data_IF_193631069381
#
_entry.id   IF_193631069381
#
_cell.length_a   1.000
_cell.length_b   1.000
_cell.length_c   1.000
_cell.angle_alpha   90.00
_cell.angle_beta   90.00
_cell.angle_gamma   90.00
#
_symmetry.space_group_name_H-M   'P 1'
#
loop_
_entity.id
_entity.type
_entity.pdbx_description
1 polymer ?
#
# COMPACT_ATOMS: atom_id res chain seq x y z
N UNK A 1 -18.34 -8.94 10.79
CA UNK A 1 -17.69 -8.73 11.52
C UNK A 1 -16.68 -8.70 11.25
N UNK A 2 -15.70 -7.59 11.76
CA UNK A 2 -14.53 -7.25 11.40
C UNK A 2 -13.36 -8.06 12.23
N UNK A 3 -12.63 -8.78 11.72
CA UNK A 3 -11.55 -9.46 12.43
C UNK A 3 -10.70 -8.74 12.43
N UNK A 4 -10.11 -8.75 13.66
CA UNK A 4 -8.88 -8.57 14.06
C UNK A 4 -7.85 -9.28 14.08
N UNK A 5 -7.02 -9.52 12.96
CA UNK A 5 -6.28 -10.70 12.48
C UNK A 5 -5.14 -10.81 13.59
N UNK A 6 -4.56 -11.57 14.64
CA UNK A 6 -3.83 -11.21 15.52
C UNK A 6 -2.46 -11.52 15.38
N UNK A 7 -2.59 -12.45 14.27
CA UNK A 7 -1.35 -11.98 13.36
C UNK A 7 -0.58 -11.39 12.27
N UNK A 8 -1.86 -11.07 11.74
CA UNK A 8 -1.57 -9.92 10.82
C UNK A 8 -0.78 -8.63 11.44
N UNK A 9 0.47 -8.41 11.27
CA UNK A 9 1.31 -7.25 11.26
C UNK A 9 0.32 -6.12 10.95
N UNK A 10 -0.33 -5.94 9.76
CA UNK A 10 -0.97 -4.78 9.47
C UNK A 10 -2.44 -4.73 10.60
N UNK A 11 -2.80 -5.51 10.16
CA UNK A 11 -3.78 -5.27 11.56
C UNK A 11 -3.85 -4.73 12.82
N UNK A 12 -2.09 -5.06 13.03
CA UNK A 12 -1.36 -4.64 14.93
C UNK A 12 -1.32 -2.61 14.62
N UNK A 13 -1.12 -2.40 13.11
CA UNK A 13 -0.80 -1.21 12.70
C UNK A 13 -1.76 -0.58 12.53
N UNK A 14 -2.91 -0.79 12.12
CA UNK A 14 -4.28 -0.50 12.39
C UNK A 14 -4.71 -0.61 13.68
N UNK A 15 -5.30 -1.30 14.45
CA UNK A 15 -5.46 -1.09 16.00
C UNK A 15 -4.69 -0.14 16.69
N UNK A 16 -3.46 0.03 16.14
CA UNK A 16 -2.29 1.28 16.63
C UNK A 16 -1.46 0.39 17.99
N UNK A 17 -1.39 -0.89 17.86
CA UNK A 17 -0.78 -1.96 18.80
C UNK A 17 0.57 -1.90 18.49
N UNK A 18 0.98 -1.54 17.22
CA UNK A 18 2.40 -1.11 16.55
C UNK A 18 2.68 0.01 16.23
N UNK A 19 3.67 0.99 16.90
CA UNK A 19 3.53 2.06 16.00
C UNK A 19 3.86 2.38 14.84
N UNK A 20 3.71 2.95 14.09
CA UNK A 20 3.91 3.79 11.96
C UNK A 20 4.18 4.96 12.39
N UNK A 21 4.75 5.52 11.15
CA UNK A 21 5.19 6.46 10.70
C UNK A 21 4.03 6.87 9.70
N UNK A 22 2.77 7.60 10.27
CA UNK A 22 1.88 7.82 9.18
C UNK A 22 2.20 8.95 7.92
N UNK A 23 1.32 8.53 6.97
CA UNK A 23 1.32 9.42 6.01
C UNK A 23 -0.34 10.26 6.00
N UNK A 24 -1.19 9.25 5.91
CA UNK A 24 -2.59 9.42 5.82
C UNK A 24 -3.33 8.32 6.96
N UNK A 25 -4.73 8.72 7.32
CA UNK A 25 -5.32 8.22 8.41
C UNK A 25 -6.76 8.45 8.28
N UNK A 26 -7.49 7.53 7.84
CA UNK A 26 -9.25 8.04 8.50
C UNK A 26 -9.84 6.72 8.06
N UNK A 27 -10.95 6.42 8.61
CA UNK A 27 -12.15 5.44 9.04
C UNK A 27 -11.63 4.15 8.07
N UNK A 28 -11.29 4.24 7.12
CA UNK A 28 -11.52 3.39 6.08
C UNK A 28 -9.91 2.84 5.66
N UNK A 29 -8.97 3.61 5.51
CA UNK A 29 -7.73 3.07 5.22
C UNK A 29 -6.33 4.09 6.18
N UNK A 30 -5.24 3.22 5.95
CA UNK A 30 -3.90 3.85 6.46
C UNK A 30 -3.11 3.85 5.59
N UNK A 31 -2.43 4.83 5.82
CA UNK A 31 -0.78 5.29 4.94
C UNK A 31 0.56 5.52 5.44
N UNK A 32 1.19 4.71 5.58
CA UNK A 32 2.51 4.60 6.42
C UNK A 32 3.90 4.32 5.97
N UNK A 33 4.89 4.88 5.88
CA UNK A 33 5.99 5.05 5.68
C UNK A 33 6.67 3.25 6.07
N UNK A 34 7.29 2.57 4.59
CA UNK A 34 7.69 1.32 4.79
C UNK A 34 9.19 1.70 6.27
N UNK A 35 9.21 0.62 6.29
CA UNK A 35 10.28 0.24 7.29
C UNK A 35 11.61 0.16 6.44
N UNK A 36 11.37 -0.58 5.83
CA UNK A 36 12.53 -1.05 4.71
C UNK A 36 12.54 -0.71 3.16
N UNK A 37 12.41 0.88 3.01
CA UNK A 37 11.84 0.96 1.58
C UNK A 37 13.13 0.83 0.50
N UNK A 38 12.47 0.23 -0.09
CA UNK A 38 12.84 -0.10 -1.58
C UNK A 38 13.42 1.90 -2.57
N UNK A 39 12.96 2.81 -2.19
CA UNK A 39 13.26 3.89 -3.20
C UNK A 39 13.70 4.99 -1.58
N UNK A 40 13.86 6.45 -2.30
CA UNK A 40 13.85 7.32 -1.61
C UNK A 40 12.72 7.42 -0.49
N UNK A 41 11.29 7.67 -1.47
CA UNK A 41 10.18 7.66 -0.78
C UNK A 41 9.16 6.13 -1.11
N UNK A 42 8.74 5.90 0.16
CA UNK A 42 8.13 4.40 0.22
C UNK A 42 7.09 4.31 0.82
N UNK A 43 5.90 4.36 0.54
CA UNK A 43 4.84 4.35 1.66
C UNK A 43 3.76 3.28 1.08
N UNK A 44 2.79 2.91 1.80
CA UNK A 44 1.78 2.02 1.84
C UNK A 44 0.78 2.50 1.62
N UNK A 45 -0.38 1.32 1.20
CA UNK A 45 -1.58 2.25 1.86
C UNK A 45 -2.16 1.21 1.48
N UNK A 46 -2.53 1.08 3.13
CA UNK A 46 -4.03 -0.09 3.23
C UNK A 46 -5.14 -0.02 3.58
N UNK A 47 -6.21 -0.67 3.70
CA UNK A 47 -7.44 -1.01 4.14
C UNK A 47 -7.44 -1.31 5.74
N UNK A 48 -8.35 -0.63 6.02
CA UNK A 48 -8.12 -1.11 7.64
C UNK A 48 -9.40 -2.36 8.03
N UNK A 49 -10.02 -2.82 7.00
CA UNK A 49 -10.91 -3.82 6.79
C UNK A 49 -9.26 -5.03 6.57
N UNK A 50 -9.32 -5.83 6.85
CA UNK A 50 -8.58 -7.33 6.70
C UNK A 50 -9.19 -7.85 5.02
N UNK A 51 -8.13 -7.58 4.02
CA UNK A 51 -8.09 -8.38 2.65
C UNK A 51 -7.31 -8.77 2.49
N UNK A 52 -6.81 -10.09 2.54
CA UNK A 52 -5.58 -10.28 1.86
C UNK A 52 -4.87 -10.19 0.80
N UNK A 53 -5.29 -9.89 -0.12
CA UNK A 53 -4.86 -9.35 -1.32
C UNK A 53 -6.05 -9.34 -2.86
N UNK A 54 -5.74 -8.80 -3.91
CA UNK A 54 -6.79 -8.44 -4.69
C UNK A 54 -8.15 -9.69 -4.95
N UNK A 55 -6.98 -10.57 -4.73
CA UNK A 55 -7.95 -12.11 -4.97
C UNK A 55 -9.71 -11.49 -4.23
N UNK A 56 -9.66 -10.84 -2.54
CA UNK A 56 -10.45 -10.87 -2.22
C UNK A 56 -11.46 -9.65 -2.42
N UNK A 57 -10.45 -8.53 -3.07
CA UNK A 57 -10.83 -7.21 -3.06
C UNK A 57 -11.84 -6.70 -4.44
N UNK A 58 -12.80 -7.77 -4.95
CA UNK A 58 -13.46 -8.17 -5.70
C UNK A 58 -14.83 -6.80 -5.60
N UNK A 59 -15.68 -7.20 -6.72
CA UNK A 59 -16.75 -6.04 -6.64
C UNK A 59 -17.25 -5.80 -6.12
N UNK A 60 -17.75 -6.18 -4.54
CA UNK A 60 -18.38 -6.06 -3.77
C UNK A 60 -17.32 -4.91 -2.17
N UNK A 61 -16.09 -4.44 -3.35
CA UNK A 61 -15.43 -3.56 -2.41
C UNK A 61 -14.79 -2.92 -3.10
N UNK A 62 -15.30 -2.39 -4.58
CA UNK A 62 -14.78 -1.71 -5.60
C UNK A 62 -14.62 -0.13 -4.79
N UNK A 63 -16.26 0.25 -3.83
CA UNK A 63 -15.94 1.49 -3.38
C UNK A 63 -14.63 2.20 -2.54
N UNK A 64 -14.36 0.99 -1.56
CA UNK A 64 -12.71 1.17 -0.66
C UNK A 64 -11.58 0.71 -1.71
N UNK A 65 -11.32 0.07 -2.56
CA UNK A 65 -10.39 -0.26 -3.66
C UNK A 65 -10.48 1.26 -4.21
N UNK A 66 -11.57 1.66 -5.19
CA UNK A 66 -11.48 2.88 -5.50
C UNK A 66 -10.83 3.95 -4.63
N UNK A 67 -11.33 3.94 -3.71
CA UNK A 67 -10.79 5.37 -2.46
C UNK A 67 -8.96 5.02 -2.40
N UNK A 68 -8.70 3.57 -1.83
CA UNK A 68 -7.28 3.37 -2.04
C UNK A 68 -6.45 3.92 -3.47
N UNK A 69 -6.66 3.69 -4.70
CA UNK A 69 -5.79 4.31 -5.38
C UNK A 69 -6.33 5.60 -5.86
N UNK A 70 -7.09 6.21 -5.16
CA UNK A 70 -7.91 7.60 -5.83
C UNK A 70 -6.82 8.11 -4.52
N UNK A 71 -6.36 7.65 -4.11
CA UNK A 71 -5.25 8.80 -2.57
C UNK A 71 -4.21 8.91 -3.12
N UNK A 72 -3.89 7.87 -4.05
CA UNK A 72 -2.74 7.47 -4.35
C UNK A 72 -1.89 8.80 -5.10
N UNK A 73 -2.43 9.75 -5.81
CA UNK A 73 -1.80 10.93 -6.49
C UNK A 73 -1.48 12.01 -5.63
N UNK A 74 -2.77 12.56 -4.61
CA UNK A 74 -2.55 13.33 -3.66
C UNK A 74 -1.45 13.11 -2.68
N UNK A 75 -1.42 11.36 -2.10
CA UNK A 75 -0.31 11.24 -1.27
C UNK A 75 1.11 11.47 -1.78
N UNK A 76 1.02 10.98 -3.26
CA UNK A 76 2.76 11.03 -3.33
C UNK A 76 2.70 12.23 -3.61
N UNK A 77 2.30 13.20 -4.01
CA UNK A 77 2.29 14.95 -4.43
C UNK A 77 2.45 15.51 -2.64
N UNK A 78 1.99 15.04 -1.72
CA UNK A 78 2.34 15.08 -0.52
C UNK A 78 4.16 15.35 0.31
N UNK A 79 3.97 13.84 -0.46
CA UNK A 79 5.45 13.07 -0.06
C UNK A 79 6.77 13.26 -1.15
N UNK A 80 5.99 14.65 -1.63
CA UNK A 80 7.23 14.94 -2.43
C UNK A 80 7.58 14.49 -4.01
N UNK A 81 5.91 13.59 -4.59
CA UNK A 81 6.72 13.08 -5.84
C UNK A 81 6.19 13.74 -6.91
N UNK A 82 6.87 14.66 -7.41
CA UNK A 82 6.05 15.46 -8.16
C UNK A 82 6.10 15.28 -9.44
N UNK A 83 7.11 14.17 -9.88
CA UNK A 83 7.83 13.80 -11.35
C UNK A 83 7.36 12.38 -11.74
N UNK A 84 6.58 12.24 -11.01
CA UNK A 84 6.23 10.52 -11.12
C UNK A 84 6.38 9.48 -10.03
N UNK A 85 5.60 8.49 -10.03
CA UNK A 85 6.13 7.31 -8.82
C UNK A 85 5.70 6.38 -9.19
N UNK A 86 5.85 5.50 -8.82
CA UNK A 86 5.66 3.86 -9.37
C UNK A 86 4.37 3.32 -8.22
N UNK A 87 3.38 2.63 -9.02
CA UNK A 87 2.54 1.88 -7.55
C UNK A 87 2.87 0.44 -7.99
N UNK A 88 2.54 -0.54 -7.10
CA UNK A 88 3.26 -2.12 -6.97
C UNK A 88 2.13 -2.75 -6.12
N UNK A 89 1.46 -3.13 -6.77
CA UNK A 89 0.53 -4.25 -5.31
C UNK A 89 1.28 -5.52 -5.78
N UNK A 90 1.12 -6.51 -4.56
CA UNK A 90 1.63 -7.89 -5.09
C UNK A 90 0.74 -8.85 -4.72
N UNK A 91 0.30 -9.85 -5.13
CA UNK A 91 -0.55 -10.85 -4.74
C UNK A 91 -0.09 -12.08 -4.87
N UNK A 92 -0.30 -12.56 -3.48
CA UNK A 92 0.13 -14.01 -3.41
C UNK A 92 1.59 -14.52 -3.34
N UNK A 93 1.78 -15.83 -3.19
CA UNK A 93 3.03 -16.47 -3.36
C UNK A 93 3.59 -16.51 -4.98
N UNK A 94 3.08 -16.59 -5.80
CA UNK A 94 3.76 -16.18 -7.13
C UNK A 94 4.13 -14.69 -7.73
N UNK A 95 3.60 -13.34 -6.99
CA UNK A 95 3.47 -12.28 -6.98
C UNK A 95 4.64 -11.83 -5.19
N UNK A 96 5.31 -12.74 -5.17
CA UNK A 96 6.00 -12.53 -3.31
C UNK A 96 5.23 -11.66 -2.69
N UNK A 97 3.82 -11.66 -2.62
CA UNK A 97 3.26 -11.18 -1.49
C UNK A 97 3.81 -11.78 0.28
N UNK A 98 4.39 -10.38 0.83
CA UNK A 98 5.23 -10.68 2.09
C UNK A 98 4.80 -10.97 3.46
N UNK A 99 3.18 -9.81 3.25
CA UNK A 99 2.62 -9.58 4.51
C UNK A 99 0.64 -9.44 3.74
N UNK A 100 0.43 -10.65 4.73
CA UNK A 100 -1.08 -11.30 3.78
C UNK A 100 -2.28 -10.17 4.18
N UNK A 101 -2.22 -8.84 4.08
CA UNK A 101 -2.60 -8.01 4.47
C UNK A 101 -2.65 -6.81 2.94
N UNK A 102 -3.97 -6.68 2.16
CA UNK A 102 -3.78 -5.65 1.30
C UNK A 102 -3.20 -4.68 1.13
N UNK A 103 -2.01 -4.13 0.28
CA UNK A 103 -0.95 -3.10 0.62
C UNK A 103 -0.63 -2.57 -0.86
N UNK A 104 -0.74 -1.65 -1.27
CA UNK A 104 -0.56 -0.81 -2.40
C UNK A 104 0.72 -0.30 -2.61
N UNK A 105 1.69 -0.61 -2.79
CA UNK A 105 3.32 0.28 -2.47
C UNK A 105 3.10 1.21 -3.78
N UNK A 106 3.64 2.19 -2.92
CA UNK A 106 3.88 3.71 -3.64
C UNK A 106 5.13 4.35 -3.63
N UNK A 107 6.22 4.29 -4.36
CA UNK A 107 7.69 4.85 -4.32
C UNK A 107 7.99 5.56 -5.65
N UNK A 108 8.97 6.55 -5.26
CA UNK A 108 9.57 7.59 -5.80
C UNK A 108 10.72 8.05 -5.00
N UNK A 109 11.60 8.95 -5.77
CA UNK A 109 12.63 9.33 -5.68
C UNK A 109 13.03 10.57 -6.82
N UNK A 110 14.66 11.42 -6.43
CA UNK A 110 14.66 12.56 -7.57
C UNK A 110 14.73 11.74 -8.67
N UNK A 111 15.40 10.44 -8.76
CA UNK A 111 15.60 10.01 -10.28
C UNK A 111 14.89 9.08 -10.94
N UNK A 112 14.63 8.43 -12.05
CA UNK A 112 13.97 7.26 -12.25
C UNK A 112 14.16 6.09 -11.75
N UNK A 113 13.25 5.09 -11.17
CA UNK A 113 13.75 3.90 -10.48
C UNK A 113 13.54 3.01 -11.69
N UNK A 114 14.34 1.93 -11.45
CA UNK A 114 15.15 0.94 -12.39
C UNK A 114 13.62 0.09 -12.87
N UNK A 115 13.59 -0.25 -14.25
CA UNK A 115 12.42 -0.24 -15.13
C UNK A 115 11.76 -1.68 -14.36
N UNK A 116 10.47 -1.83 -14.33
CA UNK A 116 10.35 -2.99 -13.87
C UNK A 116 9.68 -4.10 -14.64
N UNK A 117 9.87 -3.58 -16.12
CA UNK A 117 9.26 -4.43 -17.02
C UNK A 117 10.18 -4.06 -18.02
N UNK A 118 10.79 -5.50 -18.96
CA UNK A 118 11.55 -5.43 -19.49
C UNK A 118 11.66 -4.31 -20.65
N UNK A 119 12.35 -3.83 -21.52
CA UNK A 119 11.82 -2.99 -22.65
C UNK A 119 11.36 -3.62 -23.87
N UNK A 120 10.62 -3.20 -24.44
CA UNK A 120 10.18 -3.98 -25.48
C UNK A 120 11.64 -4.24 -26.43
N UNK A 121 11.22 -5.07 -27.15
CA UNK A 121 12.55 -5.68 -28.14
C UNK A 121 12.48 -4.81 -29.67
#
# INVERSE_FOLDING_TARGET
MTEAHDNCLFCKLVAGTIPSKKVYEDEDILAFHDINPAADVHFLIIPKRHLVNLYDADMAHQALVGKMFGMVGQLAREQGLDDGFRVVVNNGRIGRQEVYHLHVHVMGGPEPLRSAVPPPR
#
